data_IF_656117767059
#
_entry.id   IF_656117767059
#
_cell.length_a   1.000
_cell.length_b   1.000
_cell.length_c   1.000
_cell.angle_alpha   90.00
_cell.angle_beta   90.00
_cell.angle_gamma   90.00
#
_symmetry.space_group_name_H-M   'P 1'
#
loop_
_entity.id
_entity.type
_entity.pdbx_description
1 polymer ?
#
# COMPACT_ATOMS: atom_id res chain seq x y z
N UNK A 1 6.45 -2.79 -12.53
CA UNK A 1 6.42 -2.51 -11.18
C UNK A 1 5.08 -2.38 -10.44
N UNK A 2 4.65 -3.70 -9.67
CA UNK A 2 3.66 -2.98 -8.43
C UNK A 2 3.56 -2.14 -7.67
N UNK A 3 2.85 -1.02 -8.42
CA UNK A 3 2.48 -0.10 -7.79
C UNK A 3 1.95 0.26 -6.49
N UNK A 4 0.31 -0.80 -6.37
CA UNK A 4 -0.30 -0.64 -5.04
C UNK A 4 -1.13 -1.97 -5.46
N UNK A 5 -1.24 -2.32 -4.32
CA UNK A 5 -2.09 -3.91 -4.20
C UNK A 5 -3.38 -3.69 -3.43
N UNK A 6 -4.50 -4.60 -3.12
CA UNK A 6 -5.74 -4.88 -2.33
C UNK A 6 -5.00 -5.92 -1.39
N UNK A 7 -4.74 -5.42 0.04
CA UNK A 7 -4.01 -6.36 0.81
C UNK A 7 -5.32 -7.18 2.06
N UNK A 8 -4.91 -8.64 2.73
CA UNK A 8 -5.69 -8.91 3.72
C UNK A 8 -5.38 -7.67 4.65
N UNK A 9 -5.76 -6.76 5.29
CA UNK A 9 -5.57 -5.85 6.50
C UNK A 9 -6.20 -6.04 7.64
N UNK A 10 -6.89 -7.37 7.71
CA UNK A 10 -7.14 -7.69 8.87
C UNK A 10 -6.44 -8.44 9.48
N UNK A 11 -5.70 -8.64 10.58
CA UNK A 11 -4.69 -8.97 11.26
C UNK A 11 -5.34 -10.79 11.94
N UNK A 12 -6.56 -11.00 12.11
CA UNK A 12 -6.91 -11.97 12.39
C UNK A 12 -6.81 -12.93 11.45
N UNK A 13 -7.22 -12.88 10.14
CA UNK A 13 -6.93 -13.70 9.01
C UNK A 13 -5.47 -14.30 8.73
N UNK A 14 -4.24 -13.92 9.47
CA UNK A 14 -3.17 -14.12 9.74
C UNK A 14 -2.58 -15.08 10.72
N UNK A 15 -3.58 -14.33 11.95
CA UNK A 15 -3.65 -15.57 13.08
C UNK A 15 -4.36 -16.95 12.80
N UNK A 16 -5.81 -16.60 12.16
CA UNK A 16 -6.26 -18.04 11.58
C UNK A 16 -5.54 -18.73 10.49
N UNK A 17 -4.60 -18.07 9.57
CA UNK A 17 -4.36 -19.34 8.77
C UNK A 17 -2.57 -19.25 8.94
N UNK A 18 -1.66 -18.93 10.16
CA UNK A 18 -0.49 -18.97 10.27
C UNK A 18 -0.18 -19.39 11.74
N UNK A 19 -1.42 -19.43 12.82
CA UNK A 19 -1.03 -19.22 14.58
C UNK A 19 -0.09 -17.86 14.54
N UNK A 20 -0.37 -17.01 13.80
CA UNK A 20 1.10 -15.76 14.12
C UNK A 20 0.34 -14.96 15.30
N UNK A 21 1.32 -14.37 15.68
CA UNK A 21 1.38 -12.98 17.41
C UNK A 21 0.95 -11.96 16.18
N UNK A 22 0.13 -11.04 16.60
CA UNK A 22 -0.07 -9.94 16.11
C UNK A 22 0.86 -8.73 17.41
N UNK A 23 2.32 -8.55 16.92
CA UNK A 23 2.74 -7.35 17.86
C UNK A 23 1.76 -5.91 18.03
N UNK A 24 0.84 -6.55 19.02
CA UNK A 24 -0.39 -5.28 19.20
C UNK A 24 0.44 -3.92 19.80
N UNK A 25 1.61 -4.12 20.30
CA UNK A 25 1.96 -3.16 20.91
C UNK A 25 2.47 -1.87 19.83
N UNK A 26 3.32 -2.34 19.04
CA UNK A 26 3.77 -1.70 17.95
C UNK A 26 2.85 -1.22 17.03
N UNK A 27 1.10 -1.83 16.74
CA UNK A 27 0.10 -1.24 16.52
C UNK A 27 -0.10 0.37 17.18
N UNK A 28 -0.29 -0.65 17.99
CA UNK A 28 -0.70 0.67 19.44
C UNK A 28 0.33 1.91 19.31
N UNK A 29 1.56 1.76 18.95
CA UNK A 29 2.77 3.24 18.96
C UNK A 29 2.68 3.57 17.85
N UNK A 30 2.54 2.85 17.05
CA UNK A 30 1.89 3.61 15.32
C UNK A 30 0.85 4.68 15.48
N UNK A 31 -0.64 3.39 16.38
CA UNK A 31 -1.57 4.64 15.82
C UNK A 31 -1.56 5.78 16.78
N UNK A 32 -0.85 5.92 17.90
CA UNK A 32 -0.45 7.16 18.82
C UNK A 32 0.45 7.89 18.50
N UNK A 33 1.37 7.30 17.49
CA UNK A 33 1.79 8.29 16.60
C UNK A 33 1.16 9.28 15.57
N UNK A 34 0.00 8.72 14.95
CA UNK A 34 -0.38 8.77 13.50
C UNK A 34 -1.46 9.82 14.82
N UNK A 35 -2.24 9.87 15.37
CA UNK A 35 -3.27 10.19 16.43
C UNK A 35 -2.49 11.55 17.12
N UNK A 36 -1.14 11.85 17.37
CA UNK A 36 0.12 12.90 18.06
C UNK A 36 0.25 13.92 16.51
N UNK A 37 -0.74 13.54 15.61
CA UNK A 37 -0.29 14.62 14.17
C UNK A 37 1.26 13.81 13.33
N UNK A 38 1.89 12.96 13.56
CA UNK A 38 2.48 12.17 12.17
C UNK A 38 1.52 12.12 11.19
N UNK A 39 2.62 12.43 10.26
CA UNK A 39 1.78 11.55 8.61
C UNK A 39 1.77 10.27 8.04
N UNK A 40 1.44 9.33 9.29
CA UNK A 40 1.57 8.06 8.76
C UNK A 40 0.20 7.96 7.89
N UNK A 41 0.57 6.67 7.29
CA UNK A 41 -0.93 6.53 6.13
C UNK A 41 -1.01 5.18 6.44
N UNK A 42 -2.53 4.67 7.33
CA UNK A 42 -3.01 3.45 7.61
C UNK A 42 -3.94 3.42 6.62
N UNK A 43 -4.38 2.27 5.86
CA UNK A 43 -5.57 1.87 5.06
C UNK A 43 -6.76 1.71 6.06
N UNK A 44 -7.84 2.27 5.54
CA UNK A 44 -9.48 2.16 6.18
C UNK A 44 -9.20 0.85 6.47
N UNK A 45 -9.51 -0.13 6.04
CA UNK A 45 -9.41 -1.70 6.53
C UNK A 45 -8.63 -1.91 7.55
N UNK A 46 -7.31 -1.70 7.56
CA UNK A 46 -6.43 -1.64 8.95
C UNK A 46 -7.24 -1.73 10.59
N UNK A 47 -7.82 -0.04 10.22
CA UNK A 47 -8.59 0.80 11.03
C UNK A 47 -9.59 0.11 11.46
N UNK A 48 -10.79 0.00 10.65
CA UNK A 48 -11.64 -1.03 10.88
C UNK A 48 -11.59 -2.63 11.36
N UNK A 49 -9.94 -2.84 11.40
CA UNK A 49 -9.81 -4.30 11.93
C UNK A 49 -9.99 -4.41 13.73
N UNK A 50 -9.72 -2.86 14.19
CA UNK A 50 -9.75 -2.42 15.44
C UNK A 50 -11.55 -2.03 16.04
N UNK A 51 -12.50 -2.02 15.31
CA UNK A 51 -13.69 -1.40 15.10
C UNK A 51 -14.21 -1.90 16.66
N UNK A 52 -14.33 -3.41 16.70
CA UNK A 52 -14.91 -3.90 17.94
C UNK A 52 -13.59 -4.91 18.69
N UNK A 53 -12.97 -3.92 19.76
CA UNK A 53 -11.57 -4.22 20.20
C UNK A 53 -11.90 -5.31 21.64
N UNK A 54 -11.18 -6.16 21.49
CA UNK A 54 -11.09 -7.31 22.62
C UNK A 54 -10.32 -6.46 24.09
N UNK A 55 -9.22 -6.01 23.55
CA UNK A 55 -8.25 -6.21 24.74
C UNK A 55 -7.90 -4.58 25.32
N UNK A 56 -7.45 -3.93 26.30
CA UNK A 56 -7.44 -2.87 26.63
C UNK A 56 -6.35 -2.27 25.88
N UNK A 57 -5.01 -2.84 25.00
CA UNK A 57 -4.55 -2.39 23.59
C UNK A 57 -4.81 -1.97 23.00
N UNK A 58 -6.15 -3.15 22.22
CA UNK A 58 -6.84 -2.56 21.14
C UNK A 58 -7.87 -1.50 21.19
N UNK A 59 -8.50 -1.32 22.60
CA UNK A 59 -9.75 -0.14 23.23
C UNK A 59 -8.64 1.30 22.91
N UNK A 60 -7.34 0.85 23.42
CA UNK A 60 -6.39 2.22 23.21
C UNK A 60 -6.00 2.64 21.75
N UNK A 61 -5.88 1.67 21.16
CA UNK A 61 -5.92 1.92 19.46
C UNK A 61 -7.13 2.74 18.86
N UNK A 62 -8.50 2.25 19.20
CA UNK A 62 -9.55 2.56 18.79
C UNK A 62 -9.68 4.06 19.17
N UNK A 63 -9.82 4.49 20.20
CA UNK A 63 -9.35 5.47 21.32
C UNK A 63 -8.69 6.49 19.88
N UNK A 64 -7.36 6.20 19.67
CA UNK A 64 -6.58 7.13 19.00
C UNK A 64 -7.25 7.12 17.38
N UNK A 65 -7.71 5.91 17.14
CA UNK A 65 -8.28 6.10 15.91
C UNK A 65 -9.69 7.14 15.48
N UNK A 66 -10.23 6.55 17.07
CA UNK A 66 -11.30 7.71 17.20
C UNK A 66 -11.24 9.45 16.96
N UNK A 67 -10.22 9.91 17.96
CA UNK A 67 -9.64 10.90 17.85
C UNK A 67 -8.99 11.61 16.66
N UNK A 68 -8.01 10.73 15.98
CA UNK A 68 -7.56 11.16 14.60
C UNK A 68 -8.49 11.24 13.54
N UNK A 69 -9.61 10.38 13.54
CA UNK A 69 -11.19 10.53 12.44
C UNK A 69 -12.02 11.92 13.02
N UNK A 70 -11.87 12.23 14.08
CA UNK A 70 -12.69 13.72 14.94
C UNK A 70 -11.92 14.73 14.22
N UNK A 71 -10.52 14.72 14.33
CA UNK A 71 -9.45 15.97 13.86
C UNK A 71 -9.85 15.95 12.36
N UNK A 72 -9.45 14.83 11.80
CA UNK A 72 -9.58 14.68 10.37
C UNK A 72 -11.03 15.52 9.42
N UNK A 73 -12.17 15.17 10.51
CA UNK A 73 -13.10 15.36 9.82
C UNK A 73 -13.80 16.39 10.11
N UNK A 74 -13.30 17.49 11.49
CA UNK A 74 -12.94 19.43 11.73
C UNK A 74 -12.39 19.61 10.79
N UNK A 75 -10.75 19.32 10.18
CA UNK A 75 -10.43 19.60 8.94
C UNK A 75 -10.65 19.56 7.55
N UNK A 76 -11.40 18.87 7.55
CA UNK A 76 -12.22 18.82 6.14
C UNK A 76 -13.52 19.36 6.25
N UNK A 77 -14.30 19.55 7.28
CA UNK A 77 -15.70 20.15 7.04
C UNK A 77 -15.03 21.87 7.16
N UNK A 78 -14.03 22.43 7.70
CA UNK A 78 -13.16 23.77 7.66
C UNK A 78 -13.18 23.48 5.70
N UNK A 79 -12.22 22.87 5.44
CA UNK A 79 -12.11 22.94 3.82
C UNK A 79 -12.92 22.93 3.33
N UNK A 80 -14.48 22.30 3.55
CA UNK A 80 -15.64 22.31 2.64
C UNK A 80 -15.93 23.36 2.87
N UNK A 81 -16.04 24.08 3.54
CA UNK A 81 -16.58 25.42 4.18
C UNK A 81 -15.13 26.41 2.99
N UNK A 82 -14.49 26.47 3.06
CA UNK A 82 -13.72 27.40 2.31
C UNK A 82 -14.25 27.27 0.92
N UNK A 83 -13.94 25.93 0.15
CA UNK A 83 -14.01 25.49 -1.18
C UNK A 83 -15.39 26.27 -1.50
N UNK A 84 -16.44 25.90 -0.92
CA UNK A 84 -18.04 26.10 -0.72
C UNK A 84 -18.07 27.85 -1.31
N UNK A 85 -17.38 28.51 -0.31
CA UNK A 85 -17.02 29.98 -0.82
C UNK A 85 -16.23 30.25 -2.19
N UNK A 86 -15.03 29.78 -1.74
CA UNK A 86 -14.54 29.86 -3.61
C UNK A 86 -15.19 29.35 -4.81
N UNK A 87 -15.74 28.72 -4.70
CA UNK A 87 -16.77 28.03 -5.83
C UNK A 87 -17.50 29.45 -6.02
N UNK A 88 -18.47 29.80 -5.05
CA UNK A 88 -19.46 30.27 -5.12
C UNK A 88 -18.98 32.03 -5.54
N UNK A 89 -18.32 32.49 -5.19
CA UNK A 89 -17.27 34.01 -6.03
C UNK A 89 -16.63 33.42 -7.27
N UNK A 90 -16.37 32.65 -7.32
CA UNK A 90 -15.93 31.90 -8.52
C UNK A 90 -16.91 32.47 -10.07
N UNK A 91 -18.31 31.59 -9.36
CA UNK A 91 -19.63 31.61 -10.20
C UNK A 91 -20.23 33.09 -10.00
N UNK A 92 -20.25 33.65 -9.16
CA UNK A 92 -20.14 35.34 -9.34
C UNK A 92 -19.53 35.84 -10.39
N UNK A 93 -18.20 35.56 -10.04
CA UNK A 93 -17.31 36.10 -11.51
C UNK A 93 -17.29 35.95 -12.37
N UNK A 94 -17.58 34.85 -12.84
CA UNK A 94 -18.49 34.39 -14.44
C UNK A 94 -19.59 34.61 -14.64
N UNK A 95 -20.48 35.08 -13.96
CA UNK A 95 -22.04 35.75 -14.40
C UNK A 95 -21.51 37.25 -15.03
N UNK A 96 -20.86 37.87 -14.41
CA UNK A 96 -20.44 39.11 -14.85
C UNK A 96 -19.29 39.09 -16.01
N UNK A 97 -18.38 38.21 -16.12
CA UNK A 97 -17.16 37.97 -17.11
C UNK A 97 -16.68 36.86 -16.91
N UNK A 98 -16.70 35.94 -18.05
CA UNK A 98 -15.87 34.86 -18.36
C UNK A 98 -13.85 35.37 -18.13
N UNK A 99 -13.32 34.57 -17.19
CA UNK A 99 -12.12 34.47 -16.93
C UNK A 99 -11.19 33.44 -16.70
N UNK A 100 -10.45 33.36 -17.32
CA UNK A 100 -9.70 31.65 -17.16
C UNK A 100 -9.40 31.53 -15.81
N UNK A 101 -9.28 32.49 -15.36
CA UNK A 101 -8.79 32.56 -13.44
C UNK A 101 -9.79 31.95 -12.82
N UNK A 102 -11.35 32.17 -13.16
CA UNK A 102 -12.33 32.40 -12.54
C UNK A 102 -12.67 30.83 -12.69
N UNK A 103 -12.98 30.41 -14.15
CA UNK A 103 -13.11 29.28 -14.69
C UNK A 103 -11.93 28.04 -13.74
N UNK A 104 -10.84 27.95 -13.84
CA UNK A 104 -10.13 27.69 -13.39
C UNK A 104 -10.30 27.40 -11.62
N UNK A 105 -10.27 28.46 -10.99
CA UNK A 105 -11.22 28.63 -9.49
C UNK A 105 -12.34 27.29 -8.97
N UNK A 106 -13.37 27.62 -10.06
CA UNK A 106 -14.65 26.92 -10.05
C UNK A 106 -14.35 25.39 -10.12
N UNK A 107 -13.55 24.92 -11.09
CA UNK A 107 -13.07 23.80 -11.73
C UNK A 107 -12.46 22.85 -9.95
N UNK A 108 -11.41 23.51 -9.58
CA UNK A 108 -10.93 23.41 -8.60
C UNK A 108 -11.55 23.11 -6.93
N UNK A 109 -12.42 24.07 -7.10
CA UNK A 109 -12.78 24.31 -6.09
C UNK A 109 -13.82 23.37 -5.56
N UNK A 110 -14.70 22.56 -6.82
CA UNK A 110 -15.47 21.57 -7.27
C UNK A 110 -14.77 20.29 -6.95
N UNK A 111 -13.91 20.07 -7.58
CA UNK A 111 -12.85 18.80 -7.39
C UNK A 111 -12.49 18.70 -5.46
N UNK A 112 -12.40 19.38 -5.04
CA UNK A 112 -11.73 19.86 -3.52
C UNK A 112 -13.08 19.30 -2.80
N UNK A 113 -14.42 20.35 -3.15
CA UNK A 113 -15.43 20.09 -2.47
C UNK A 113 -15.56 18.42 -2.81
N UNK A 114 -15.82 17.87 -3.75
CA UNK A 114 -15.89 16.24 -3.89
C UNK A 114 -14.96 15.33 -3.39
N UNK A 115 -13.83 16.17 -3.14
CA UNK A 115 -13.23 15.09 -2.41
C UNK A 115 -12.73 15.14 -1.10
N UNK A 116 -13.87 16.12 -0.64
CA UNK A 116 -13.36 15.84 0.86
C UNK A 116 -14.94 15.78 1.52
N UNK A 117 -15.96 16.15 0.80
CA UNK A 117 -17.18 14.68 1.04
C UNK A 117 -16.67 13.19 0.89
N UNK A 118 -16.30 13.01 -0.30
CA UNK A 118 -15.92 11.56 -0.09
C UNK A 118 -14.73 10.72 0.94
N UNK A 119 -13.67 12.11 1.15
CA UNK A 119 -13.15 11.56 2.50
C UNK A 119 -14.26 11.50 3.96
N UNK A 120 -15.09 12.57 3.98
CA UNK A 120 -15.87 12.28 5.56
C UNK A 120 -16.76 11.40 4.87
N UNK A 121 -17.34 10.83 4.30
CA UNK A 121 -17.81 9.68 3.97
C UNK A 121 -17.29 8.25 4.20
N UNK A 122 -15.97 8.68 4.11
CA UNK A 122 -14.96 7.14 4.54
C UNK A 122 -14.58 7.17 5.83
N UNK A 123 -14.82 8.23 6.31
CA UNK A 123 -14.76 8.75 8.10
C UNK A 123 -15.68 7.71 8.47
N UNK A 124 -16.82 8.24 8.30
CA UNK A 124 -18.47 7.68 8.75
C UNK A 124 -18.54 6.47 8.35
N UNK A 125 -18.50 5.95 7.45
CA UNK A 125 -18.53 4.72 6.80
C UNK A 125 -18.62 3.37 7.50
N UNK A 126 -19.20 2.25 7.81
CA UNK A 126 -19.45 0.91 8.39
C UNK A 126 -18.83 0.10 7.59
N UNK A 127 -20.10 0.35 6.13
CA UNK A 127 -19.41 -1.36 5.02
C UNK A 127 -18.03 -0.93 4.69
N UNK A 128 -17.35 -2.16 4.13
CA UNK A 128 -16.35 -1.68 3.82
C UNK A 128 -16.53 -1.63 2.20
N UNK A 129 -15.24 -1.28 1.82
CA UNK A 129 -15.37 -1.29 0.20
C UNK A 129 -13.87 -1.86 -0.23
N UNK A 130 -13.59 -2.24 -1.11
CA UNK A 130 -12.34 -2.97 -1.84
C UNK A 130 -11.08 -1.91 -1.78
N UNK A 131 -11.33 -0.53 -2.04
CA UNK A 131 -9.94 0.37 -1.95
C UNK A 131 -9.85 0.76 -0.65
N UNK A 132 -10.45 0.48 0.45
CA UNK A 132 -9.88 0.57 1.93
C UNK A 132 -8.44 -0.56 2.00
N UNK A 133 -8.74 -1.35 1.51
CA UNK A 133 -7.39 -2.33 1.40
C UNK A 133 -6.51 -2.04 0.49
N UNK A 134 -6.83 -0.92 -0.25
CA UNK A 134 -5.42 -0.62 -1.18
C UNK A 134 -4.60 0.03 -0.38
N UNK A 135 -3.28 -0.47 -0.69
CA UNK A 135 -2.00 0.36 -0.14
C UNK A 135 -1.38 0.46 -1.72
N UNK A 136 -0.79 1.94 -1.12
CA UNK A 136 0.41 2.66 -1.83
C UNK A 136 2.01 2.62 -1.32
N UNK A 137 3.01 2.96 -1.85
CA UNK A 137 4.32 3.27 -1.24
C UNK A 137 3.95 4.32 -0.75
N UNK A 138 4.69 4.10 1.21
CA UNK A 138 4.11 5.21 2.14
C UNK A 138 3.25 4.83 2.97
N UNK A 139 2.58 3.67 2.77
CA UNK A 139 1.43 3.04 3.21
C UNK A 139 1.66 2.09 4.37
N UNK A 140 1.15 2.10 5.59
CA UNK A 140 1.53 0.79 6.32
C UNK A 140 0.63 -0.28 5.81
N UNK A 141 1.01 -1.50 6.29
CA UNK A 141 0.43 -2.59 6.32
C UNK A 141 0.93 -4.30 6.94
N UNK A 142 -0.12 -4.99 7.35
CA UNK A 142 0.11 -6.17 8.54
C UNK A 142 1.53 -6.56 7.39
N UNK A 143 2.50 -7.27 7.48
CA UNK A 143 3.01 -8.25 7.24
C UNK A 143 4.12 -9.01 8.52
N UNK A 144 4.22 -10.43 7.65
CA UNK A 144 3.90 -11.76 8.33
C UNK A 144 5.27 -11.99 8.49
N UNK A 145 6.50 -12.20 9.80
CA UNK A 145 7.05 -12.27 9.78
C UNK A 145 7.68 -13.35 10.64
N UNK A 146 9.03 -14.51 10.50
CA UNK A 146 9.73 -14.84 12.07
C UNK A 146 10.64 -14.24 12.70
N UNK A 147 9.97 -14.32 13.75
CA UNK A 147 10.31 -13.64 15.17
C UNK A 147 10.95 -14.41 16.13
N UNK A 148 12.42 -14.88 17.19
CA UNK A 148 12.33 -15.71 18.15
C UNK A 148 11.58 -17.10 17.62
N UNK A 149 11.80 -17.56 16.40
CA UNK A 149 10.96 -18.77 16.05
C UNK A 149 9.58 -18.72 15.72
N UNK A 150 9.04 -17.80 16.01
CA UNK A 150 7.63 -17.53 16.12
C UNK A 150 6.98 -16.79 14.81
N UNK A 151 5.79 -17.54 14.27
CA UNK A 151 5.26 -16.02 13.60
C UNK A 151 4.79 -14.90 13.59
N UNK A 152 5.75 -13.70 13.60
CA UNK A 152 4.74 -12.79 14.24
C UNK A 152 4.48 -11.39 13.08
N UNK A 153 2.80 -10.46 13.02
CA UNK A 153 2.62 -9.72 12.51
C UNK A 153 2.82 -8.45 12.71
N UNK A 154 3.57 -7.45 12.28
CA UNK A 154 4.52 -6.29 12.38
C UNK A 154 3.35 -5.03 11.19
N UNK A 155 2.98 -3.92 11.97
CA UNK A 155 3.14 -3.05 10.93
C UNK A 155 4.00 -2.40 10.77
N UNK A 156 3.91 -2.17 8.55
CA UNK A 156 4.96 -2.10 8.24
C UNK A 156 5.16 -0.93 7.33
N UNK A 157 5.75 -0.01 7.05
CA UNK A 157 4.98 0.68 5.63
C UNK A 157 5.92 0.47 4.33
N UNK A 158 4.78 -0.05 3.76
CA UNK A 158 5.41 -0.01 2.03
C UNK A 158 6.14 0.85 1.39
N UNK A 159 6.99 0.68 0.65
CA UNK A 159 8.53 1.30 0.57
C UNK A 159 9.88 1.28 1.70
N UNK A 160 10.31 0.63 1.23
CA UNK A 160 11.11 0.18 2.06
C UNK A 160 12.70 1.48 2.82
N UNK A 161 12.85 1.11 3.48
CA UNK A 161 14.30 2.24 4.10
C UNK A 161 15.13 1.19 4.49
N UNK A 162 16.25 0.64 3.95
CA UNK A 162 17.44 -0.10 4.53
C UNK A 162 18.10 0.47 5.18
N UNK A 163 18.46 -0.25 6.57
CA UNK A 163 19.28 -0.08 7.88
C UNK A 163 20.54 0.78 7.33
N UNK A 164 20.79 1.41 7.83
CA UNK A 164 21.84 2.16 7.16
C UNK A 164 22.12 3.03 6.21
N UNK A 165 20.98 3.35 5.83
CA UNK A 165 20.72 4.70 4.50
C UNK A 165 20.24 5.42 5.00
N UNK A 166 21.04 7.19 4.86
CA UNK A 166 20.20 8.31 5.33
C UNK A 166 18.44 7.75 5.05
N UNK A 167 18.14 9.24 5.87
CA UNK A 167 17.01 9.16 6.35
C UNK A 167 15.64 9.98 5.37
N UNK A 168 16.34 10.87 4.03
CA UNK A 168 15.43 10.81 3.09
C UNK A 168 16.37 9.95 1.98
N UNK A 169 16.47 8.59 1.85
CA UNK A 169 17.03 8.15 0.68
C UNK A 169 15.50 7.35 0.02
N UNK A 170 14.93 7.13 0.70
CA UNK A 170 13.43 6.58 -0.05
C UNK A 170 12.39 7.76 -0.25
N UNK A 171 13.08 8.90 -0.36
CA UNK A 171 12.50 10.28 -0.37
C UNK A 171 12.74 10.48 -1.78
N UNK A 172 14.33 10.44 -2.03
CA UNK A 172 14.86 10.27 -3.36
C UNK A 172 15.37 9.42 -4.40
N UNK A 173 14.46 8.28 -3.80
CA UNK A 173 14.64 7.48 -4.61
C UNK A 173 13.59 6.42 -4.19
N UNK A 174 12.09 6.46 -5.12
CA UNK A 174 11.18 6.38 -4.60
C UNK A 174 10.74 4.84 -4.71
N UNK A 175 11.49 4.53 -5.47
CA UNK A 175 11.20 2.93 -6.21
C UNK A 175 11.45 1.74 -4.70
N UNK A 176 12.14 2.10 -3.55
CA UNK A 176 12.06 1.17 -2.59
C UNK A 176 10.89 0.47 -2.50
N UNK A 177 10.18 0.55 -2.32
CA UNK A 177 8.70 -0.50 -2.28
C UNK A 177 8.96 -1.81 -3.32
N UNK A 178 9.73 -2.12 -4.54
CA UNK A 178 9.80 -2.91 -4.73
C UNK A 178 11.41 -3.49 -5.00
N UNK A 179 11.25 -5.04 -4.41
CA UNK A 179 12.79 -5.82 -4.14
C UNK A 179 12.53 -6.27 -5.73
N UNK A 180 13.64 -5.78 -7.00
CA UNK A 180 13.56 -6.63 -8.11
C UNK A 180 14.93 -7.99 -7.76
N UNK A 181 14.45 -8.78 -8.10
CA UNK A 181 15.09 -10.12 -7.70
C UNK A 181 16.23 -9.99 -8.82
N UNK A 182 16.72 -9.41 -9.88
CA UNK A 182 17.73 -8.92 -10.50
C UNK A 182 18.57 -8.45 -9.44
N UNK A 183 18.54 -8.18 -8.75
CA UNK A 183 19.54 -6.82 -7.24
C UNK A 183 19.07 -7.29 -6.21
N UNK A 184 18.64 -8.83 -5.96
CA UNK A 184 18.58 -9.37 -4.63
C UNK A 184 19.41 -9.18 -3.92
N UNK A 185 20.73 -9.74 -4.75
CA UNK A 185 22.40 -9.78 -4.22
C UNK A 185 23.46 -8.58 -4.29
N UNK A 186 22.65 -7.54 -4.60
CA UNK A 186 23.04 -6.10 -5.12
C UNK A 186 22.44 -5.08 -3.89
N UNK A 187 21.49 -4.13 -4.33
CA UNK A 187 21.22 -2.87 -3.24
C UNK A 187 20.19 -3.86 -2.08
N UNK A 188 19.64 -5.13 -2.77
CA UNK A 188 18.74 -5.32 -1.01
C UNK A 188 19.62 -6.78 -0.14
N UNK A 189 21.13 -6.91 -0.42
CA UNK A 189 21.86 -7.63 -0.36
C UNK A 189 21.64 -7.70 1.81
N UNK A 190 21.75 -6.22 2.08
CA UNK A 190 21.27 -6.07 3.83
C UNK A 190 20.09 -6.68 4.24
N UNK A 191 19.33 -7.61 3.39
CA UNK A 191 17.92 -8.06 3.91
C UNK A 191 17.88 -9.00 3.03
N UNK A 192 17.66 -9.70 1.75
CA UNK A 192 17.64 -11.09 1.26
C UNK A 192 18.85 -11.84 2.16
N UNK A 193 18.31 -12.85 2.39
CA UNK A 193 18.74 -14.06 3.22
C UNK A 193 18.97 -13.49 5.15
N UNK A 194 18.15 -12.74 5.56
CA UNK A 194 18.46 -12.21 6.55
C UNK A 194 16.72 -11.60 6.96
N UNK A 195 16.34 -10.81 6.42
CA UNK A 195 14.89 -10.33 6.97
C UNK A 195 13.54 -10.31 5.93
N UNK A 196 13.31 -11.25 6.10
CA UNK A 196 11.92 -11.85 4.99
C UNK A 196 10.75 -11.77 5.77
N UNK A 197 9.57 -11.00 4.85
CA UNK A 197 8.08 -10.86 4.94
C UNK A 197 7.41 -11.80 4.13
N UNK A 198 6.12 -11.90 4.42
CA UNK A 198 4.85 -11.96 3.55
C UNK A 198 3.73 -11.05 3.70
N UNK A 199 3.23 -10.77 2.70
CA UNK A 199 2.25 -9.98 2.56
C UNK A 199 0.99 -11.16 2.11
N UNK A 200 -0.37 -10.46 2.29
CA UNK A 200 -1.46 -11.38 1.57
C UNK A 200 -2.45 -10.18 1.18
N UNK A 201 -2.47 -10.62 -0.37
CA UNK A 201 -2.75 -9.82 -1.42
C UNK A 201 -3.57 -10.78 -2.34
N UNK A 202 -5.12 -9.63 -2.82
CA UNK A 202 -6.24 -10.41 -3.38
C UNK A 202 -5.89 -9.91 -4.88
N UNK A 203 -5.32 -8.70 -5.26
CA UNK A 203 -5.16 -8.04 -6.30
C UNK A 203 -4.08 -7.16 -6.50
N UNK A 204 -3.19 -6.80 -7.47
CA UNK A 204 -2.51 -6.02 -7.65
C UNK A 204 -2.72 -4.73 -8.96
N UNK A 205 -2.21 -3.80 -8.94
CA UNK A 205 -2.52 -2.47 -9.46
C UNK A 205 -1.59 -1.66 -10.18
N UNK A 206 -1.13 -2.07 -11.50
CA UNK A 206 -0.05 -1.13 -12.44
C UNK A 206 -0.75 0.12 -13.15
N UNK A 207 0.21 0.66 -13.46
CA UNK A 207 -0.05 1.83 -13.95
C UNK A 207 0.34 1.34 -15.31
N UNK A 208 -0.45 1.74 -16.85
CA UNK A 208 0.15 1.06 -17.95
C UNK A 208 -0.14 2.40 -18.95
N UNK A 209 0.78 1.94 -19.80
CA UNK A 209 0.44 3.02 -21.31
C UNK A 209 -0.72 2.52 -21.96
N UNK A 210 -1.80 3.80 -22.28
CA UNK A 210 -3.10 3.38 -22.78
C UNK A 210 -2.62 2.78 -24.23
N UNK A 211 -1.81 3.12 -24.71
CA UNK A 211 -1.51 2.80 -26.01
C UNK A 211 -0.93 0.95 -26.06
N UNK A 212 -0.50 0.71 -25.06
CA UNK A 212 0.00 -0.42 -24.74
C UNK A 212 -0.78 -1.84 -24.52
N UNK A 213 -1.85 -1.15 -23.54
CA UNK A 213 -3.11 -1.74 -23.05
C UNK A 213 -3.95 -1.80 -24.72
N UNK A 214 -4.16 -1.00 -25.34
CA UNK A 214 -5.26 -0.89 -26.41
C UNK A 214 -4.46 -1.83 -27.72
N UNK A 215 -3.04 -2.12 -28.03
CA UNK A 215 -2.12 -2.48 -28.87
C UNK A 215 -2.12 -1.66 -29.64
N UNK A 216 -1.94 -0.61 -29.66
CA UNK A 216 -1.96 0.89 -30.42
C UNK A 216 -0.63 1.24 -30.22
N UNK A 217 -0.12 2.13 -31.59
CA UNK A 217 1.30 2.14 -31.72
C UNK A 217 0.92 3.91 -30.94
N UNK A 218 2.06 4.54 -30.09
CA UNK A 218 1.81 5.48 -29.05
C UNK A 218 1.94 6.83 -29.75
N UNK A 219 2.57 6.69 -31.12
CA UNK A 219 2.13 7.74 -32.13
C UNK A 219 0.52 8.41 -32.61
N UNK A 220 0.07 7.09 -32.45
CA UNK A 220 -1.59 7.43 -32.73
C UNK A 220 -2.44 7.84 -31.93
N UNK A 221 -2.11 8.22 -30.82
CA UNK A 221 -2.20 8.96 -29.51
C UNK A 221 -1.94 10.40 -29.14
N UNK A 222 -2.98 11.25 -28.97
CA UNK A 222 -2.84 12.62 -29.18
C UNK A 222 -1.92 13.24 -28.10
N UNK A 223 -1.99 11.90 -26.95
CA UNK A 223 -0.96 12.48 -25.19
C UNK A 223 -0.40 10.57 -25.02
N UNK A 224 0.81 10.78 -24.49
CA UNK A 224 0.62 9.46 -23.40
C UNK A 224 -0.15 9.41 -22.04
N UNK A 225 -1.20 8.72 -22.28
CA UNK A 225 -2.11 8.83 -21.35
C UNK A 225 -1.79 7.07 -20.66
N UNK A 226 -2.29 7.10 -19.23
CA UNK A 226 -1.63 6.01 -18.75
C UNK A 226 -3.32 5.25 -17.99
N UNK A 227 -3.21 4.46 -18.02
CA UNK A 227 -4.31 3.55 -17.35
C UNK A 227 -4.23 2.57 -16.37
N UNK A 228 -4.66 2.63 -15.23
CA UNK A 228 -4.66 1.71 -13.88
C UNK A 228 -5.30 0.30 -14.38
N UNK A 229 -4.82 -0.70 -14.47
CA UNK A 229 -5.10 -1.91 -14.34
C UNK A 229 -5.19 -2.50 -13.03
N UNK A 230 -6.24 -3.77 -12.98
CA UNK A 230 -6.26 -4.54 -11.91
C UNK A 230 -6.33 -5.96 -12.01
N UNK A 231 -5.00 -6.52 -11.53
CA UNK A 231 -5.11 -7.82 -12.00
C UNK A 231 -5.25 -8.70 -10.68
N UNK A 232 -5.88 -9.58 -11.07
CA UNK A 232 -6.83 -10.53 -10.39
C UNK A 232 -6.38 -11.83 -10.80
N UNK A 233 -5.90 -13.13 -9.76
CA UNK A 233 -5.74 -14.86 -9.69
C UNK A 233 -6.95 -15.16 -10.38
N UNK A 234 -7.46 -15.79 -11.67
CA UNK A 234 -9.05 -16.27 -12.25
C UNK A 234 -9.28 -17.32 -11.03
N UNK A 235 -8.64 -17.90 -10.43
CA UNK A 235 -8.95 -18.78 -9.21
C UNK A 235 -9.61 -18.07 -7.68
N UNK A 236 -9.35 -17.10 -8.09
CA UNK A 236 -9.48 -16.14 -7.08
C UNK A 236 -8.72 -16.70 -5.87
N UNK A 237 -7.33 -17.12 -6.12
CA UNK A 237 -6.42 -17.62 -4.91
C UNK A 237 -5.95 -16.23 -4.32
N UNK A 238 -5.39 -16.46 -2.31
CA UNK A 238 -5.32 -15.39 -2.10
C UNK A 238 -3.27 -15.53 -1.92
N UNK A 239 -3.09 -14.80 -2.64
CA UNK A 239 -1.39 -14.87 -3.16
C UNK A 239 -0.80 -14.29 -1.23
N UNK A 240 0.08 -15.18 -1.34
CA UNK A 240 1.08 -14.80 -0.23
C UNK A 240 2.66 -14.53 -0.96
N UNK A 241 2.26 -12.97 -1.37
CA UNK A 241 3.78 -12.07 -1.70
C UNK A 241 4.56 -12.37 -1.08
N UNK A 242 5.95 -12.96 -1.96
CA UNK A 242 7.36 -12.82 -1.01
C UNK A 242 7.87 -11.21 -0.84
N UNK A 243 8.45 -10.75 0.23
CA UNK A 243 8.91 -9.78 0.75
C UNK A 243 10.28 -9.72 1.48
N UNK A 244 10.68 -8.30 1.58
CA UNK A 244 11.80 -8.22 2.09
C UNK A 244 11.60 -6.31 3.38
N UNK A 245 12.02 -6.90 4.37
CA UNK A 245 11.67 -5.83 5.16
C UNK A 245 13.28 -5.01 6.20
N UNK A 246 13.04 -4.18 6.82
CA UNK A 246 14.10 -3.43 7.00
C UNK A 246 13.87 -2.72 8.25
N UNK A 247 14.20 -2.94 9.73
CA UNK A 247 14.35 -1.76 10.19
C UNK A 247 15.61 -0.97 10.24
N UNK A 248 14.84 0.55 10.08
CA UNK A 248 15.89 1.59 10.31
C UNK A 248 15.81 2.36 11.34
N UNK A 249 16.97 2.61 12.03
CA UNK A 249 17.21 3.20 12.80
C UNK A 249 18.22 4.43 13.00
N UNK A 250 18.12 5.76 13.62
CA UNK A 250 19.06 6.75 13.40
C UNK A 250 18.76 7.57 14.51
N UNK A 251 20.01 8.40 15.22
CA UNK A 251 20.06 9.49 16.15
C UNK A 251 19.41 10.42 16.19
N UNK A 252 18.33 10.43 17.45
CA UNK A 252 17.41 11.62 17.10
C UNK A 252 16.14 11.24 16.52
N UNK A 253 15.87 10.16 15.11
CA UNK A 253 14.99 9.81 14.64
C UNK A 253 13.80 8.79 15.08
N UNK A 254 12.72 8.94 15.19
CA UNK A 254 12.05 6.89 15.27
C UNK A 254 12.44 6.50 14.72
N UNK A 255 12.16 4.75 15.09
CA UNK A 255 12.69 3.74 14.38
C UNK A 255 11.32 3.27 13.41
N UNK A 256 12.03 3.17 12.21
CA UNK A 256 11.10 2.85 11.17
C UNK A 256 11.25 1.27 10.64
N UNK A 257 9.97 0.58 10.82
CA UNK A 257 9.57 -0.81 10.09
C UNK A 257 9.26 -0.47 8.66
N UNK A 258 9.98 -0.98 7.70
CA UNK A 258 9.57 -0.45 6.39
C UNK A 258 9.49 -1.73 5.33
N UNK A 259 8.97 -2.34 3.84
CA UNK A 259 9.03 -3.12 3.21
C UNK A 259 8.95 -3.15 2.10
N UNK A 260 8.82 -4.02 1.13
CA UNK A 260 9.55 -4.03 -0.31
C UNK A 260 8.78 -5.37 -1.16
N UNK A 261 8.39 -5.68 -1.95
CA UNK A 261 7.11 -6.68 -2.46
C UNK A 261 8.73 -6.93 -3.62
N UNK A 262 8.62 -8.77 -3.42
CA UNK A 262 9.96 -9.16 -4.21
C UNK A 262 9.27 -9.30 -5.86
N UNK A 263 10.03 -8.43 -6.71
CA UNK A 263 9.31 -8.51 -7.83
C UNK A 263 10.44 -9.19 -8.76
N UNK A 264 9.46 -9.69 -9.96
CA UNK A 264 10.42 -10.38 -10.75
C UNK A 264 9.68 -10.04 -12.36
N UNK A 265 10.59 -10.86 -13.25
CA UNK A 265 9.63 -11.08 -14.93
C UNK A 265 8.08 -11.34 -14.87
N UNK A 266 7.23 -10.74 -15.66
CA UNK A 266 5.99 -10.69 -15.21
C UNK A 266 5.45 -11.86 -16.45
N UNK A 267 4.35 -12.74 -15.74
CA UNK A 267 3.58 -13.54 -16.67
C UNK A 267 3.07 -13.44 -18.00
N UNK A 268 2.68 -13.63 -19.37
CA UNK A 268 2.74 -13.71 -20.63
C UNK A 268 1.38 -13.08 -20.53
N UNK A 269 0.41 -13.13 -19.64
CA UNK A 269 -1.11 -12.34 -19.48
C UNK A 269 -1.08 -10.61 -18.72
N UNK A 270 0.36 -10.68 -18.11
CA UNK A 270 0.70 -9.21 -17.52
C UNK A 270 1.44 -8.35 -18.53
N UNK A 271 2.34 -9.37 -18.88
CA UNK A 271 2.97 -8.59 -20.33
C UNK A 271 2.43 -7.91 -21.43
N UNK A 272 1.36 -8.60 -22.20
CA UNK A 272 0.45 -8.36 -23.09
C UNK A 272 -0.50 -7.28 -22.90
N UNK A 273 -0.55 -7.22 -21.47
CA UNK A 273 -1.10 -6.23 -20.82
C UNK A 273 -0.40 -4.67 -21.08
N UNK A 274 1.03 -5.02 -21.40
CA UNK A 274 1.85 -4.01 -21.59
C UNK A 274 2.83 -3.31 -20.26
N UNK A 275 2.66 -4.67 -19.25
CA UNK A 275 3.56 -4.15 -18.33
C UNK A 275 4.34 -5.20 -18.06
N UNK A 276 5.76 -4.65 -17.35
CA UNK A 276 7.00 -5.19 -17.10
C UNK A 276 7.71 -6.31 -16.04
N UNK A 277 6.26 -6.00 -15.00
CA UNK A 277 7.46 -6.69 -13.54
C UNK A 277 5.96 -7.33 -13.34
N UNK A 278 6.29 -8.32 -12.29
CA UNK A 278 4.89 -8.82 -11.39
C UNK A 278 5.47 -9.39 -10.20
N UNK A 279 4.63 -9.16 -9.04
CA UNK A 279 4.83 -9.23 -7.82
C UNK A 279 5.04 -10.92 -7.98
N UNK A 280 6.23 -11.44 -6.72
CA UNK A 280 6.32 -13.15 -6.70
C UNK A 280 5.41 -13.78 -5.42
N UNK A 281 4.49 -14.22 -6.07
CA UNK A 281 3.53 -15.25 -5.06
C UNK A 281 4.17 -16.13 -4.36
N UNK A 282 4.34 -16.44 -3.11
CA UNK A 282 5.17 -17.82 -2.87
C UNK A 282 3.87 -19.02 -2.80
N UNK A 283 4.31 -20.13 -3.02
CA UNK A 283 3.70 -21.17 -2.65
C UNK A 283 3.10 -21.34 -0.72
N UNK A 284 2.12 -21.78 -0.16
CA UNK A 284 2.10 -21.48 1.35
C UNK A 284 2.69 -22.84 1.97
N UNK A 285 3.14 -24.04 1.59
CA UNK A 285 4.46 -24.76 1.83
C UNK A 285 5.92 -24.21 1.82
N UNK A 286 6.37 -23.65 1.26
CA UNK A 286 7.02 -22.35 1.11
C UNK A 286 7.78 -21.28 2.08
N UNK A 287 6.46 -20.82 3.20
CA UNK A 287 6.29 -19.60 3.68
C UNK A 287 7.29 -19.96 4.62
N UNK A 288 7.29 -20.98 5.65
CA UNK A 288 8.27 -21.32 6.90
C UNK A 288 9.66 -21.22 6.50
N UNK A 289 10.16 -21.65 5.09
CA UNK A 289 11.74 -22.20 4.66
C UNK A 289 12.13 -20.63 4.46
N UNK A 290 11.08 -19.49 3.49
CA UNK A 290 10.94 -18.28 2.98
C UNK A 290 11.47 -17.23 4.35
N UNK A 291 10.32 -17.67 5.43
CA UNK A 291 10.70 -16.47 6.73
C UNK A 291 11.66 -17.01 7.24
N UNK A 292 12.07 -18.00 7.81
CA UNK A 292 13.39 -18.56 8.00
C UNK A 292 14.79 -19.22 7.57
N UNK A 293 15.09 -17.92 7.27
CA UNK A 293 16.11 -18.32 5.84
C UNK A 293 17.19 -19.11 6.48
N UNK A 294 17.08 -20.39 6.65
CA UNK A 294 18.59 -21.70 7.16
C UNK A 294 19.23 -22.68 6.21
N UNK A 295 18.88 -22.50 4.88
CA UNK A 295 19.51 -23.43 4.06
C UNK A 295 20.15 -22.39 2.90
N UNK A 296 20.81 -21.11 3.24
CA UNK A 296 21.81 -20.29 2.24
C UNK A 296 20.83 -19.78 0.76
N UNK A 297 21.46 -18.78 0.28
CA UNK A 297 20.96 -17.93 -0.64
C UNK A 297 19.73 -19.11 -2.01
N UNK A 298 20.86 -20.35 -2.52
CA UNK A 298 20.14 -20.85 -3.56
C UNK A 298 18.61 -21.09 -3.29
N UNK A 299 18.99 -21.88 -1.76
CA UNK A 299 17.21 -22.49 -1.29
C UNK A 299 16.15 -21.51 -1.46
N UNK A 300 16.56 -20.09 -1.37
CA UNK A 300 15.67 -18.90 -1.17
C UNK A 300 15.63 -18.52 -2.77
N UNK A 301 16.31 -18.57 -3.51
CA UNK A 301 15.77 -18.59 -4.85
C UNK A 301 14.84 -19.37 -5.50
N UNK A 302 15.14 -20.44 -5.23
CA UNK A 302 14.67 -21.82 -5.50
C UNK A 302 12.99 -21.74 -4.99
N UNK A 303 12.63 -21.58 -4.30
CA UNK A 303 11.47 -20.79 -3.14
C UNK A 303 10.84 -19.90 -4.32
N UNK A 304 11.59 -18.87 -4.67
CA UNK A 304 11.15 -17.90 -5.30
C UNK A 304 10.90 -18.46 -7.26
N UNK A 305 11.32 -19.46 -7.65
CA UNK A 305 11.07 -20.21 -8.90
C UNK A 305 9.94 -21.07 -8.57
N UNK A 306 9.95 -21.65 -7.37
CA UNK A 306 8.70 -22.49 -7.28
C UNK A 306 7.62 -21.96 -6.78
N UNK A 307 7.42 -20.73 -7.45
CA UNK A 307 6.13 -19.60 -6.92
C UNK A 307 4.72 -20.16 -7.30
N UNK A 308 3.68 -19.84 -7.29
CA UNK A 308 2.40 -20.08 -7.63
C UNK A 308 2.24 -18.97 -8.97
N UNK A 309 2.10 -19.36 -10.12
CA UNK A 309 1.75 -18.94 -11.58
C UNK A 309 -0.06 -18.96 -11.41
N UNK A 310 -0.70 -18.19 -10.94
CA UNK A 310 -2.07 -18.40 -11.77
C UNK A 310 -2.44 -17.46 -12.59
N UNK A 311 -3.18 -17.71 -13.38
CA UNK A 311 -3.58 -16.64 -14.73
C UNK A 311 -4.32 -15.48 -14.50
N UNK A 312 -3.66 -14.14 -14.59
CA UNK A 312 -4.30 -13.01 -14.09
C UNK A 312 -5.14 -12.43 -15.24
N UNK A 313 -6.07 -12.28 -14.46
CA UNK A 313 -7.55 -11.49 -15.54
C UNK A 313 -7.17 -10.06 -15.24
N UNK A 314 -7.30 -9.35 -16.30
CA UNK A 314 -7.00 -7.47 -15.65
C UNK A 314 -8.12 -7.03 -16.36
N UNK A 315 -8.42 -6.18 -15.69
CA UNK A 315 -10.19 -4.68 -16.22
C UNK A 315 -8.85 -3.50 -15.60
N UNK A 316 -9.75 -2.65 -16.44
CA UNK A 316 -9.57 -1.18 -16.01
C UNK A 316 -10.36 -1.12 -13.68
N UNK A 317 -8.80 -0.15 -13.78
CA UNK A 317 -9.16 -0.29 -12.48
C UNK A 317 -10.69 0.95 -12.43
N UNK A 318 -11.14 0.70 -11.49
CA UNK A 318 -12.40 1.80 -10.80
C UNK A 318 -11.88 2.70 -10.07
#
# INVERSE_FOLDING_TARGET
MCYSAQIQADYRKYVKTFGAHMDIEEFARLYFERADGSKVKIPKAVDDSFRDPQTDTERQIKASIDRFNAEQATKLEQELFKQRTRLADAERTLQSKVTKAATESKRIATDKIEASLRRLEDINRTEPQPRDSRIFPGTYAPVLVMENGRYVVRPMRYQCRIAGKPANYDVKYPGTYNARRDNLEGFWKPCFGYTHGVILVDVFYENVRKANMEGTLLETHQKDENVVLEFRPNNGQLMHVACLWSRWSAPGQPDLLSFAAITDEPPPEVEAAGHDRCIVPIKSENIEAWLNPSAGLHALYAILDDRDRPYYEHRLAA
#
